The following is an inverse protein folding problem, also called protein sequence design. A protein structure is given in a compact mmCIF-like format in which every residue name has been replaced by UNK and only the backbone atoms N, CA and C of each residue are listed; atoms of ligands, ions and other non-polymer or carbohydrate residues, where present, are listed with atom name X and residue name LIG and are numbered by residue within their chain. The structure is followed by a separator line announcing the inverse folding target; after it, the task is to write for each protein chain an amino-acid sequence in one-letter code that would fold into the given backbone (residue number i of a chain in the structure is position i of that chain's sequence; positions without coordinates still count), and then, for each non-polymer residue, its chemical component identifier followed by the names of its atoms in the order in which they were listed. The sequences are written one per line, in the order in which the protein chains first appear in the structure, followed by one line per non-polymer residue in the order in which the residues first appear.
data_IF_004590826610
#
_entry.id   IF_004590826610
#
_cell.length_a   1.000
_cell.length_b   1.000
_cell.length_c   1.000
_cell.angle_alpha   90.00
_cell.angle_beta   90.00
_cell.angle_gamma   90.00
#
_symmetry.space_group_name_H-M   'P 1'
#
loop_
_entity.id
_entity.type
_entity.pdbx_description
1 polymer ?
#
# COMPACT_ATOMS: atom_id res chain seq x y z
N UNK A 1 19.11 -20.44 23.48
CA UNK A 1 19.00 -19.46 23.30
C UNK A 1 17.50 -19.20 22.39
N UNK A 2 16.55 -19.08 22.89
CA UNK A 2 15.13 -19.39 22.12
C UNK A 2 13.83 -18.37 22.77
N UNK A 3 14.24 -17.04 22.45
CA UNK A 3 13.22 -15.94 22.60
C UNK A 3 12.86 -15.40 21.25
N UNK A 4 12.23 -15.64 20.36
CA UNK A 4 11.75 -14.83 18.91
C UNK A 4 10.90 -14.26 19.50
N UNK A 5 11.44 -13.04 19.79
CA UNK A 5 10.56 -11.71 20.08
C UNK A 5 9.43 -11.34 19.47
N UNK A 6 8.06 -11.39 19.77
CA UNK A 6 7.27 -11.36 18.88
C UNK A 6 6.90 -9.93 18.05
N UNK A 7 6.45 -9.82 16.77
CA UNK A 7 7.08 -9.07 15.54
C UNK A 7 6.05 -7.90 16.00
N UNK A 8 6.39 -6.75 15.70
CA UNK A 8 5.75 -5.37 15.86
C UNK A 8 5.12 -5.09 14.05
N UNK A 9 4.52 -4.76 14.35
CA UNK A 9 4.32 -4.09 12.94
C UNK A 9 4.70 -2.92 12.73
N UNK A 10 5.79 -2.75 11.76
CA UNK A 10 6.47 -1.65 11.34
C UNK A 10 6.04 -0.42 11.24
N UNK A 11 6.56 1.27 11.74
CA UNK A 11 5.85 1.99 11.60
C UNK A 11 5.48 2.72 10.42
N UNK A 12 6.65 2.56 9.84
CA UNK A 12 6.99 2.59 8.26
C UNK A 12 6.21 1.95 7.13
N UNK A 13 5.83 0.96 7.44
CA UNK A 13 4.10 0.36 6.43
C UNK A 13 3.40 0.82 6.99
N UNK A 14 3.02 1.47 8.25
CA UNK A 14 1.59 2.40 8.37
C UNK A 14 2.00 3.52 7.53
N UNK A 15 3.31 4.15 7.45
CA UNK A 15 2.97 6.02 7.08
C UNK A 15 3.16 5.75 5.69
N UNK A 16 3.60 4.25 5.06
CA UNK A 16 3.82 4.37 3.42
C UNK A 16 2.39 4.33 3.11
N UNK A 17 1.62 3.29 3.67
CA UNK A 17 -0.04 3.24 3.32
C UNK A 17 -0.68 4.40 3.23
N UNK A 18 -0.46 5.01 4.29
CA UNK A 18 -1.42 6.32 4.87
C UNK A 18 -0.79 7.49 3.62
N UNK A 19 0.58 7.53 3.11
CA UNK A 19 1.21 8.81 2.41
C UNK A 19 0.59 8.40 1.08
N UNK A 20 0.53 7.10 0.67
CA UNK A 20 0.20 6.33 -0.66
C UNK A 20 -1.57 7.16 -0.70
N UNK A 21 -2.53 6.60 0.35
CA UNK A 21 -3.68 7.23 -0.01
C UNK A 21 -3.74 8.14 -0.07
N UNK A 22 -3.28 9.37 0.78
CA UNK A 22 -3.27 10.45 0.42
C UNK A 22 -3.11 11.30 -0.51
N UNK A 23 -1.76 10.71 -1.23
CA UNK A 23 -0.71 11.49 -2.49
C UNK A 23 -0.81 11.09 -3.60
N UNK A 24 -1.56 9.56 -3.81
CA UNK A 24 -1.70 8.97 -5.46
C UNK A 24 -2.79 9.28 -5.30
N UNK A 25 -4.10 8.86 -5.04
CA UNK A 25 -5.01 8.48 -5.56
C UNK A 25 -6.12 9.64 -5.49
N UNK A 26 -5.27 10.77 -5.82
CA UNK A 26 -6.06 12.03 -6.13
C UNK A 26 -6.80 12.51 -7.44
N UNK A 27 -7.86 13.24 -7.64
CA UNK A 27 -8.72 13.90 -8.12
C UNK A 27 -7.90 13.82 -9.64
N UNK A 28 -6.54 14.52 -9.95
CA UNK A 28 -6.47 14.03 -11.30
C UNK A 28 -5.93 13.15 -12.02
N UNK A 29 -5.19 11.78 -10.77
CA UNK A 29 -5.18 10.80 -10.97
C UNK A 29 -5.89 9.48 -11.42
N UNK A 30 -7.51 9.74 -11.08
CA UNK A 30 -8.71 9.44 -11.04
C UNK A 30 -9.42 9.62 -12.08
N UNK A 31 -8.87 10.92 -12.87
CA UNK A 31 -9.15 11.30 -13.86
C UNK A 31 -8.63 10.91 -15.55
N UNK A 32 -7.17 11.05 -15.12
CA UNK A 32 -6.10 10.23 -15.88
C UNK A 32 -6.64 8.57 -16.38
N UNK A 33 -7.00 7.71 -15.37
CA UNK A 33 -6.74 6.54 -15.23
C UNK A 33 -8.15 6.34 -16.27
N UNK A 34 -9.47 7.17 -16.13
CA UNK A 34 -10.26 6.89 -16.40
C UNK A 34 -9.98 7.10 -18.15
N UNK A 35 -9.36 8.51 -18.69
CA UNK A 35 -9.21 8.42 -19.63
C UNK A 35 -8.41 7.18 -20.22
N UNK A 36 -7.25 7.11 -19.98
CA UNK A 36 -6.52 5.32 -20.39
C UNK A 36 -7.38 3.79 -19.96
N UNK A 37 -8.21 4.18 -19.57
CA UNK A 37 -9.64 3.00 -19.55
C UNK A 37 -8.79 1.77 -18.10
N UNK A 38 -8.28 2.32 -16.95
CA UNK A 38 -7.63 1.18 -15.85
C UNK A 38 -8.34 1.85 -15.08
N UNK A 39 -9.41 2.27 -14.85
CA UNK A 39 -10.03 3.45 -13.67
C UNK A 39 -10.37 2.50 -12.50
N UNK A 40 -10.92 1.57 -12.90
CA UNK A 40 -11.85 0.00 -12.54
C UNK A 40 -10.38 -0.79 -11.28
N UNK A 41 -9.17 -0.86 -12.08
CA UNK A 41 -7.59 -1.38 -11.50
C UNK A 41 -7.07 -0.82 -10.19
N UNK A 42 -7.35 0.68 -10.84
CA UNK A 42 -6.97 1.86 -9.72
C UNK A 42 -7.46 1.70 -8.46
N UNK A 43 -9.01 1.83 -8.91
CA UNK A 43 -9.92 1.86 -7.55
C UNK A 43 -10.24 0.56 -6.76
N UNK A 44 -9.95 -0.58 -7.73
CA UNK A 44 -9.58 -2.06 -6.85
C UNK A 44 -8.09 -1.50 -5.84
N UNK A 45 -7.14 -1.56 -6.30
CA UNK A 45 -5.87 -1.01 -5.86
C UNK A 45 -5.90 0.02 -4.38
N UNK A 46 -6.76 0.97 -4.94
CA UNK A 46 -7.24 1.85 -3.65
C UNK A 46 -8.08 1.38 -2.06
N UNK A 47 -8.54 0.20 -2.86
CA UNK A 47 -9.39 -0.35 -1.57
C UNK A 47 -9.12 -1.75 -1.29
N UNK A 48 -7.91 -2.28 -1.82
CA UNK A 48 -7.53 -2.93 -1.07
C UNK A 48 -6.08 -2.24 0.02
N UNK A 49 -5.61 -1.03 -0.33
CA UNK A 49 -4.44 -0.44 0.72
C UNK A 49 -5.55 0.04 1.55
N UNK A 50 -6.65 0.65 1.64
CA UNK A 50 -7.75 0.42 2.68
C UNK A 50 -7.67 0.04 3.49
N UNK A 51 -8.03 -1.35 2.91
CA UNK A 51 -7.77 -3.00 3.87
C UNK A 51 -6.64 -3.00 4.63
N UNK A 52 -5.59 -2.62 3.99
CA UNK A 52 -4.15 -3.06 5.04
C UNK A 52 -3.85 -1.87 6.05
N UNK A 53 -4.60 -0.75 5.18
CA UNK A 53 -4.56 0.46 6.27
C UNK A 53 -5.36 -0.04 7.84
N UNK A 54 -6.58 -0.63 7.75
CA UNK A 54 -7.33 -1.36 8.66
C UNK A 54 -6.77 -2.24 9.33
N UNK A 55 -6.23 -3.40 8.75
CA UNK A 55 -5.24 -4.45 9.23
C UNK A 55 -4.24 -3.83 9.95
N UNK A 56 -3.56 -2.89 9.71
CA UNK A 56 -2.08 -2.57 10.32
C UNK A 56 -2.61 -1.44 11.38
N UNK A 57 -3.74 -0.86 11.53
CA UNK A 57 -4.62 0.12 12.75
C UNK A 57 -4.69 -1.08 13.67
N UNK A 58 -5.73 -2.09 13.30
CA UNK A 58 -5.86 -3.15 14.48
C UNK A 58 -4.67 -4.04 14.76
N UNK A 59 -3.87 -3.84 14.39
CA UNK A 59 -2.50 -5.04 14.80
C UNK A 59 -1.45 -3.98 16.04
N UNK A 60 -1.99 -2.49 15.25
CA UNK A 60 -0.45 -1.33 15.97
C UNK A 60 -0.49 -1.48 17.38
N UNK A 61 0.81 -1.95 17.80
CA UNK A 61 0.81 -1.92 19.15
C UNK A 61 0.88 -3.14 19.84
N UNK A 62 0.54 -4.13 18.95
CA UNK A 62 0.13 -5.27 19.50
C UNK A 62 1.44 -6.48 19.54
N UNK A 63 2.00 -7.02 20.26
CA UNK A 63 2.44 -7.98 20.21
C UNK A 63 2.08 -9.19 19.18
N UNK A 64 2.71 -9.85 18.18
CA UNK A 64 2.17 -10.58 17.45
C UNK A 64 3.08 -12.05 18.07
N UNK A 65 1.90 -13.02 18.51
CA UNK A 65 2.90 -14.30 18.88
C UNK A 65 2.57 -15.07 17.90
N UNK A 66 1.56 -14.64 17.25
CA UNK A 66 0.96 -16.11 16.13
C UNK A 66 2.19 -15.98 14.24
N UNK A 67 2.86 -17.20 14.63
CA UNK A 67 3.98 -17.05 13.28
C UNK A 67 3.42 -16.61 12.04
N UNK A 68 2.19 -17.91 11.95
CA UNK A 68 1.62 -17.43 10.16
C UNK A 68 0.78 -16.14 10.50
N UNK A 69 0.71 -15.81 11.54
CA UNK A 69 0.07 -14.09 11.19
C UNK A 69 1.50 -13.16 10.98
N UNK A 70 2.46 -13.41 11.64
CA UNK A 70 3.67 -12.75 11.55
C UNK A 70 4.20 -13.05 9.95
N UNK A 71 4.30 -14.04 9.14
CA UNK A 71 4.49 -13.90 8.01
C UNK A 71 3.56 -13.73 6.86
N UNK A 72 2.37 -13.69 7.16
CA UNK A 72 1.52 -12.65 6.20
C UNK A 72 1.74 -11.51 6.44
N UNK A 73 1.70 -11.16 7.54
CA UNK A 73 2.18 -9.53 7.50
C UNK A 73 3.40 -8.86 6.84
N UNK A 74 4.44 -9.93 7.28
CA UNK A 74 5.60 -10.00 5.98
C UNK A 74 5.47 -9.90 4.64
N UNK A 75 4.86 -10.94 4.09
CA UNK A 75 4.02 -11.02 2.61
C UNK A 75 3.37 -10.02 1.98
N UNK A 76 2.35 -8.89 3.03
CA UNK A 76 2.18 -8.03 3.06
C UNK A 76 3.05 -6.83 2.81
N UNK A 77 3.75 -6.49 3.56
CA UNK A 77 4.69 -5.50 3.50
C UNK A 77 5.43 -5.02 1.90
N UNK A 78 5.56 -6.52 1.61
CA UNK A 78 6.04 -6.87 0.48
C UNK A 78 5.58 -6.57 -0.83
N UNK A 79 4.28 -6.93 -0.71
CA UNK A 79 3.12 -6.48 -1.60
C UNK A 79 2.71 -4.62 -1.71
N UNK A 80 2.81 -4.50 -0.31
CA UNK A 80 3.34 -3.25 -0.73
C UNK A 80 4.06 -2.20 -0.87
N UNK A 81 5.57 -3.06 -0.75
CA UNK A 81 6.41 -2.18 -2.03
C UNK A 81 6.00 -2.64 -3.71
N UNK A 82 5.50 -3.65 -4.16
CA UNK A 82 5.48 -3.79 -5.37
C UNK A 82 4.04 -3.07 -5.95
N UNK A 83 3.25 -2.51 -4.64
CA UNK A 83 2.29 -1.76 -5.37
C UNK A 83 2.64 -0.07 -5.42
N UNK A 84 4.08 0.31 -4.65
CA UNK A 84 4.27 1.26 -4.73
C UNK A 84 5.12 1.85 -6.01
N UNK A 85 6.17 0.84 -6.07
CA UNK A 85 6.54 0.57 -7.43
C UNK A 85 5.46 1.02 -8.82
N UNK A 86 4.10 -0.24 -8.91
CA UNK A 86 3.78 0.18 -9.88
C UNK A 86 2.78 1.74 -9.65
N UNK A 87 2.60 2.22 -8.70
CA UNK A 87 2.16 3.28 -8.96
C UNK A 87 2.89 4.70 -9.16
N UNK A 88 4.65 4.29 -8.63
CA UNK A 88 5.26 5.49 -9.17
C UNK A 88 5.74 5.31 -10.76
N UNK A 89 5.42 4.27 -11.56
CA UNK A 89 5.20 4.00 -12.55
C UNK A 89 4.31 4.73 -13.59
N UNK A 90 2.94 4.60 -13.28
CA UNK A 90 1.86 5.29 -13.42
C UNK A 90 1.99 6.91 -13.56
N UNK A 91 2.45 7.17 -12.37
CA UNK A 91 2.33 8.52 -12.02
C UNK A 91 3.42 9.08 -12.95
N UNK A 92 5.01 8.92 -13.24
CA UNK A 92 5.64 8.68 -14.29
C UNK A 92 4.84 9.03 -15.94
N UNK A 93 4.26 7.61 -16.35
CA UNK A 93 3.76 7.76 -17.71
C UNK A 93 2.38 8.79 -17.34
N UNK A 94 2.14 9.21 -16.64
CA UNK A 94 0.49 10.30 -16.45
C UNK A 94 1.35 11.76 -16.59
N UNK A 95 2.77 12.09 -16.17
CA UNK A 95 3.24 13.31 -15.97
C UNK A 95 4.07 13.45 -17.33
N UNK A 96 4.39 12.06 -17.65
CA UNK A 96 5.13 11.79 -19.28
C UNK A 96 4.07 12.79 -20.58
N UNK A 97 2.51 12.25 -20.24
CA UNK A 97 1.80 12.70 -21.24
C UNK A 97 1.49 14.13 -21.23
N UNK A 98 1.82 14.78 -19.55
CA UNK A 98 1.55 16.33 -19.98
C UNK A 98 2.58 17.42 -20.29
N UNK A 99 3.70 16.41 -20.82
CA UNK A 99 4.87 17.14 -21.34
C UNK A 99 5.39 17.03 -22.82
N UNK A 100 4.41 15.85 -23.34
CA UNK A 100 4.14 15.57 -25.12
C UNK A 100 3.47 16.14 -25.27
#
# INVERSE_FOLDING_TARGET
MTGLLGTVIDAAIGWLVQSTLESFFTGQMEAWTREIGIAEDVEKLKLQMRYVEMVLAAAKGRRIDNMPLAQSLDDLRDLLYDSEDVMDELDYYRLEQQIK
#
